data_IF_206436724583
#
_entry.id   IF_206436724583
#
_cell.length_a   1.000
_cell.length_b   1.000
_cell.length_c   1.000
_cell.angle_alpha   90.00
_cell.angle_beta   90.00
_cell.angle_gamma   90.00
#
_symmetry.space_group_name_H-M   'P 1'
#
loop_
_entity.id
_entity.type
_entity.pdbx_description
1 polymer ?
#
# COMPACT_ATOMS: atom_id res chain seq x y z
N UNK A 1 9.91 6.10 17.93
CA UNK A 1 8.67 4.88 17.76
C UNK A 1 9.53 3.54 17.76
N UNK A 2 9.40 2.86 18.94
CA UNK A 2 9.63 1.35 18.68
C UNK A 2 8.88 0.77 17.22
N UNK A 3 9.60 -0.05 16.75
CA UNK A 3 8.72 -0.75 15.59
C UNK A 3 9.11 -1.91 15.87
N UNK A 4 7.86 -3.01 15.40
CA UNK A 4 7.80 -4.16 15.46
C UNK A 4 8.73 -5.30 15.08
N UNK A 5 9.66 -4.71 14.38
CA UNK A 5 11.00 -5.52 13.57
C UNK A 5 12.14 -4.79 14.68
N UNK A 6 12.23 -4.41 15.49
CA UNK A 6 12.97 -4.09 16.85
C UNK A 6 12.69 -4.79 17.73
N UNK A 7 11.48 -4.99 18.16
CA UNK A 7 10.39 -6.03 19.11
C UNK A 7 10.78 -7.47 18.44
N UNK A 8 10.59 -7.65 17.74
CA UNK A 8 10.38 -9.07 17.54
C UNK A 8 11.78 -9.61 17.17
N UNK A 9 13.47 -9.04 16.87
CA UNK A 9 14.46 -9.07 17.02
C UNK A 9 15.05 -9.01 18.55
N UNK A 10 14.38 -8.56 19.47
CA UNK A 10 14.72 -8.90 21.17
C UNK A 10 13.72 -9.84 21.43
N UNK A 11 12.87 -10.17 20.82
CA UNK A 11 11.73 -11.41 21.42
C UNK A 11 12.98 -12.67 20.86
N UNK A 12 13.23 -12.67 19.77
CA UNK A 12 13.72 -14.07 19.15
C UNK A 12 15.04 -14.04 19.71
N UNK A 13 15.78 -13.26 20.06
CA UNK A 13 17.03 -13.63 20.17
C UNK A 13 17.06 -14.05 21.77
N UNK A 14 16.10 -13.02 22.94
CA UNK A 14 15.40 -14.17 24.30
C UNK A 14 14.96 -15.45 23.96
N UNK A 15 14.05 -15.36 22.90
CA UNK A 15 13.60 -17.01 23.07
C UNK A 15 14.24 -17.96 22.46
N UNK A 16 14.60 -18.07 21.42
CA UNK A 16 15.33 -19.37 21.03
C UNK A 16 16.67 -19.33 21.15
N UNK A 17 17.50 -18.55 21.01
CA UNK A 17 19.17 -18.39 20.86
C UNK A 17 19.36 -18.89 19.65
N UNK A 18 18.50 -18.62 18.33
CA UNK A 18 18.30 -18.47 16.78
C UNK A 18 19.07 -16.76 16.76
N UNK A 19 19.54 -17.08 16.14
CA UNK A 19 20.21 -15.57 16.00
C UNK A 19 19.66 -14.64 15.04
N UNK A 20 18.78 -13.97 15.22
CA UNK A 20 17.98 -13.12 14.09
C UNK A 20 18.46 -12.60 13.34
N UNK A 21 18.85 -13.09 12.07
CA UNK A 21 20.07 -12.81 11.35
C UNK A 21 19.30 -11.71 10.36
N UNK A 22 19.90 -10.64 9.17
CA UNK A 22 19.36 -10.24 8.25
C UNK A 22 18.74 -10.62 6.95
N UNK A 23 19.85 -11.92 7.30
CA UNK A 23 18.97 -12.56 6.22
C UNK A 23 17.05 -13.48 6.58
N UNK A 24 16.83 -13.84 7.80
CA UNK A 24 15.40 -13.86 8.10
C UNK A 24 14.89 -12.71 7.98
N UNK A 25 15.44 -11.74 8.62
CA UNK A 25 14.45 -10.25 8.63
C UNK A 25 13.91 -9.74 7.27
N UNK A 26 15.03 -9.88 6.12
CA UNK A 26 14.69 -9.85 4.66
C UNK A 26 14.12 -10.92 4.26
N UNK A 27 14.09 -12.38 4.09
CA UNK A 27 12.96 -13.05 3.90
C UNK A 27 11.42 -13.01 4.62
N UNK A 28 11.43 -12.66 5.86
CA UNK A 28 10.05 -12.04 6.50
C UNK A 28 9.52 -10.88 5.17
N UNK A 29 10.15 -10.08 5.42
CA UNK A 29 9.78 -8.69 4.85
C UNK A 29 9.47 -8.98 3.03
N UNK A 30 10.15 -9.93 2.83
CA UNK A 30 9.72 -10.27 1.15
C UNK A 30 8.31 -10.90 1.10
N UNK A 31 7.82 -12.11 1.88
CA UNK A 31 7.06 -12.90 2.16
C UNK A 31 5.78 -11.98 2.74
N UNK A 32 6.24 -11.22 3.82
CA UNK A 32 4.99 -9.71 4.18
C UNK A 32 4.44 -9.15 2.41
N UNK A 33 5.18 -9.04 1.67
CA UNK A 33 5.48 -7.93 0.81
C UNK A 33 4.81 -8.67 -0.50
N UNK A 34 5.06 -9.56 -0.67
CA UNK A 34 4.38 -10.96 -1.32
C UNK A 34 3.15 -11.29 -1.14
N UNK A 35 2.76 -11.68 0.21
CA UNK A 35 1.70 -12.14 0.38
C UNK A 35 0.65 -10.35 0.17
N UNK A 36 1.12 -9.04 0.77
CA UNK A 36 0.19 -8.07 0.38
C UNK A 36 -0.32 -8.03 -0.91
N UNK A 37 0.73 -7.86 -1.64
CA UNK A 37 0.52 -8.25 -3.40
C UNK A 37 -0.27 -9.28 -3.94
N UNK A 38 -1.03 -10.34 -3.35
CA UNK A 38 -1.53 -11.45 -3.44
C UNK A 38 -3.02 -11.05 -2.61
N UNK A 39 -2.93 -10.83 -1.89
CA UNK A 39 -4.33 -10.40 -1.01
C UNK A 39 -4.92 -8.87 -1.97
N UNK A 40 -4.02 -7.72 -2.41
CA UNK A 40 -4.32 -6.44 -2.85
C UNK A 40 -5.11 -7.30 -4.47
N UNK A 41 -4.63 -8.36 -5.06
CA UNK A 41 -5.14 -8.59 -6.43
C UNK A 41 -6.33 -9.96 -6.10
N UNK A 42 -6.03 -10.74 -5.08
CA UNK A 42 -6.79 -11.88 -5.54
C UNK A 42 -8.65 -11.52 -5.40
N UNK A 43 -8.47 -10.32 -4.39
CA UNK A 43 -10.09 -9.99 -4.36
C UNK A 43 -10.96 -9.40 -5.37
N UNK A 44 -9.86 -8.25 -5.30
CA UNK A 44 -10.82 -7.58 -7.00
C UNK A 44 -10.79 -8.52 -7.96
N UNK A 45 -10.12 -9.70 -8.19
CA UNK A 45 -10.67 -10.99 -9.27
C UNK A 45 -11.94 -11.43 -8.54
N UNK A 46 -12.23 -11.82 -7.34
CA UNK A 46 -13.06 -12.89 -6.87
C UNK A 46 -14.55 -12.24 -7.22
N UNK A 47 -14.82 -10.79 -7.09
CA UNK A 47 -15.84 -10.09 -7.49
C UNK A 47 -15.50 -9.21 -8.54
N UNK A 48 -14.93 -9.56 -9.66
CA UNK A 48 -14.73 -9.29 -10.96
C UNK A 48 -16.44 -8.73 -11.62
N UNK A 49 -16.99 -9.76 -11.56
CA UNK A 49 -18.59 -9.37 -11.97
C UNK A 49 -19.67 -8.44 -11.34
N UNK A 50 -19.23 -8.11 -9.89
CA UNK A 50 -19.57 -6.55 -9.27
C UNK A 50 -19.42 -5.65 -10.09
N UNK A 51 -17.57 -5.54 -10.29
CA UNK A 51 -16.66 -4.53 -10.47
C UNK A 51 -17.30 -4.13 -11.93
N UNK A 52 -17.61 -4.52 -12.79
CA UNK A 52 -17.87 -4.57 -14.40
C UNK A 52 -18.88 -3.91 -14.52
N UNK A 53 -19.61 -4.09 -13.05
CA UNK A 53 -21.18 -3.36 -13.01
C UNK A 53 -20.79 -1.75 -13.62
N UNK A 54 -20.12 -1.44 -12.97
CA UNK A 54 -19.38 -0.09 -12.84
C UNK A 54 -18.26 0.68 -13.39
N UNK A 55 -17.24 -0.45 -14.07
CA UNK A 55 -16.18 0.22 -14.70
C UNK A 55 -15.53 -0.96 -15.25
N UNK A 56 -14.65 -0.73 -16.72
CA UNK A 56 -14.16 -1.65 -17.66
C UNK A 56 -13.36 -2.54 -16.29
N UNK A 57 -12.40 -3.58 -16.81
CA UNK A 57 -12.01 -4.56 -16.27
C UNK A 57 -10.74 -3.59 -16.45
N UNK A 58 -9.88 -2.78 -17.73
CA UNK A 58 -8.85 -2.08 -17.32
C UNK A 58 -8.62 -1.05 -16.29
N UNK A 59 -9.93 -0.31 -16.40
CA UNK A 59 -9.65 0.59 -15.38
C UNK A 59 -9.86 -0.04 -13.98
N UNK A 60 -10.33 -1.32 -13.65
CA UNK A 60 -9.99 -2.31 -12.16
C UNK A 60 -8.80 -2.27 -11.81
N UNK A 61 -7.92 -2.80 -13.07
CA UNK A 61 -6.45 -3.26 -12.97
C UNK A 61 -5.56 -2.21 -12.59
N UNK A 62 -5.51 -0.61 -13.37
CA UNK A 62 -5.30 0.17 -13.06
C UNK A 62 -5.10 0.56 -11.98
N UNK A 63 -6.45 0.88 -10.79
CA UNK A 63 -7.00 0.76 -9.63
C UNK A 63 -6.38 0.00 -8.71
N UNK A 64 -6.11 -1.51 -8.88
CA UNK A 64 -5.19 -2.80 -8.08
C UNK A 64 -3.29 -1.96 -8.51
N UNK A 65 -3.06 -1.83 -9.58
CA UNK A 65 -2.22 -1.03 -9.80
C UNK A 65 -1.58 -0.35 -8.66
N UNK A 66 -2.28 1.08 -8.55
CA UNK A 66 -2.33 2.37 -8.23
C UNK A 66 -2.17 1.84 -6.46
N UNK A 67 -2.94 0.92 -6.19
CA UNK A 67 -3.24 0.59 -4.98
C UNK A 67 -1.99 -0.04 -4.13
N UNK A 68 -1.43 -1.30 -4.94
CA UNK A 68 0.12 -1.20 -4.89
C UNK A 68 1.11 -0.54 -5.00
N UNK A 69 1.15 0.67 -5.84
CA UNK A 69 1.90 1.65 -5.53
C UNK A 69 1.78 2.70 -4.48
N UNK A 70 0.78 2.93 -4.06
CA UNK A 70 0.30 3.65 -2.64
C UNK A 70 0.93 2.99 -1.83
N UNK A 71 0.35 1.61 -1.23
CA UNK A 71 0.78 0.43 -0.50
C UNK A 71 3.14 0.62 -0.67
N UNK A 72 3.74 1.15 -1.18
CA UNK A 72 5.06 1.18 -1.29
C UNK A 72 5.39 -0.36 -2.02
N UNK A 73 4.56 -1.19 -2.49
CA UNK A 73 5.48 -2.31 -3.32
C UNK A 73 5.45 -2.32 -4.56
N UNK A 74 5.02 -0.80 -5.40
CA UNK A 74 5.49 -1.43 -6.70
C UNK A 74 5.58 0.45 -6.98
N UNK A 75 7.15 0.90 -7.59
CA UNK A 75 7.51 1.94 -7.70
C UNK A 75 5.91 3.20 -8.61
N UNK A 76 5.94 4.07 -8.22
CA UNK A 76 5.09 5.03 -8.69
C UNK A 76 5.06 4.98 -9.92
N UNK A 77 6.62 5.43 -10.60
CA UNK A 77 7.09 5.35 -11.56
C UNK A 77 6.71 4.44 -12.96
N UNK A 78 6.97 2.67 -12.27
CA UNK A 78 6.59 1.89 -13.33
C UNK A 78 4.74 2.14 -13.07
N UNK A 79 4.68 1.94 -14.36
CA UNK A 79 3.20 2.12 -14.74
C UNK A 79 2.34 0.46 -15.63
N UNK A 80 1.59 0.17 -15.46
CA UNK A 80 0.82 -0.92 -15.40
C UNK A 80 1.42 -1.33 -17.21
N UNK A 81 2.05 -2.54 -16.93
CA UNK A 81 2.35 -2.81 -18.43
C UNK A 81 1.18 -3.77 -19.37
N UNK A 82 0.11 -3.11 -19.01
CA UNK A 82 -1.38 -4.11 -20.06
C UNK A 82 -1.98 -3.05 -20.46
N UNK A 83 -2.21 -3.10 -22.04
CA UNK A 83 -3.38 -1.86 -22.29
C UNK A 83 -4.71 -2.27 -21.53
N UNK A 84 -6.08 -1.56 -22.61
CA UNK A 84 -7.12 -2.02 -22.63
C UNK A 84 -7.36 -3.73 -23.41
N UNK A 85 -6.79 -3.95 -24.33
CA UNK A 85 -7.42 -5.26 -24.85
C UNK A 85 -6.25 -6.57 -24.11
N UNK A 86 -5.47 -6.45 -23.70
CA UNK A 86 -4.76 -7.07 -23.08
C UNK A 86 -4.79 -7.42 -21.70
N UNK A 87 -5.62 -6.80 -21.02
CA UNK A 87 -6.55 -6.84 -19.83
C UNK A 87 -7.69 -7.51 -19.87
N UNK A 88 -8.65 -7.49 -21.22
CA UNK A 88 -9.40 -8.44 -21.02
C UNK A 88 -9.53 -9.68 -20.53
N UNK A 89 -8.50 -10.60 -20.49
CA UNK A 89 -7.98 -11.60 -20.52
C UNK A 89 -7.05 -11.80 -19.69
N UNK A 90 -6.93 -11.21 -19.01
CA UNK A 90 -5.99 -11.48 -17.82
C UNK A 90 -6.27 -11.92 -16.63
N UNK A 91 -5.63 -13.10 -16.52
CA UNK A 91 -5.78 -13.74 -15.27
C UNK A 91 -5.19 -13.46 -14.27
N UNK A 92 -5.37 -14.16 -12.75
CA UNK A 92 -4.56 -13.63 -11.52
C UNK A 92 -3.60 -14.04 -11.22
N UNK A 93 -3.07 -15.43 -11.85
CA UNK A 93 -2.04 -15.32 -12.07
C UNK A 93 -0.88 -14.75 -12.64
N UNK A 94 -1.28 -14.55 -13.88
CA UNK A 94 -0.77 -14.09 -14.65
C UNK A 94 -0.60 -11.99 -14.19
N UNK A 95 -1.87 -11.75 -13.44
CA UNK A 95 -1.48 -10.22 -12.97
C UNK A 95 -0.36 -9.91 -11.56
N UNK A 96 -0.45 -11.27 -10.89
CA UNK A 96 0.21 -11.03 -9.56
C UNK A 96 1.77 -11.27 -10.07
N UNK A 97 2.21 -12.43 -11.19
CA UNK A 97 3.18 -12.26 -11.73
C UNK A 97 3.81 -11.05 -12.17
N UNK A 98 2.66 -10.24 -12.61
CA UNK A 98 3.01 -8.82 -12.72
C UNK A 98 3.49 -8.10 -12.18
N UNK A 99 3.16 -8.31 -11.19
CA UNK A 99 3.04 -7.24 -9.83
C UNK A 99 4.48 -7.62 -9.22
N UNK A 100 4.53 -9.02 -9.07
CA UNK A 100 5.73 -9.22 -8.01
C UNK A 100 7.48 -8.72 -9.24
N UNK A 101 7.17 -9.30 -10.29
CA UNK A 101 8.23 -8.57 -11.16
C UNK A 101 8.40 -6.94 -11.10
N UNK A 102 7.21 -6.39 -10.85
CA UNK A 102 7.46 -5.28 -10.74
C UNK A 102 7.72 -4.25 -9.30
N UNK A 103 7.49 -4.92 -8.52
CA UNK A 103 7.93 -5.12 -6.94
C UNK A 103 9.33 -5.21 -6.99
N UNK A 104 10.22 -6.14 -7.69
CA UNK A 104 11.89 -6.60 -7.81
C UNK A 104 12.42 -5.55 -8.26
N UNK A 105 11.50 -5.27 -9.64
CA UNK A 105 12.24 -4.17 -10.22
C UNK A 105 12.48 -2.68 -9.53
N UNK A 106 11.43 -2.76 -8.57
CA UNK A 106 11.02 -1.18 -7.90
C UNK A 106 12.25 -0.19 -7.04
N UNK A 107 12.76 0.95 -6.92
CA UNK A 107 13.65 1.42 -6.13
C UNK A 107 13.42 1.71 -4.98
N UNK A 108 13.62 1.13 -3.98
CA UNK A 108 13.94 0.83 -2.69
C UNK A 108 13.67 1.89 -2.28
N UNK A 109 14.21 3.08 -2.45
CA UNK A 109 14.67 4.63 -2.36
C UNK A 109 12.85 5.18 -2.48
N UNK A 110 12.60 5.39 -3.77
CA UNK A 110 11.10 5.49 -4.31
C UNK A 110 10.48 4.62 -3.40
N UNK A 111 10.12 3.71 -3.17
CA UNK A 111 9.31 3.23 -2.37
C UNK A 111 9.29 3.52 -0.68
N UNK A 112 10.02 3.86 -0.51
CA UNK A 112 10.28 4.39 0.85
C UNK A 112 9.92 6.11 0.82
N UNK A 113 9.88 6.49 -0.19
CA UNK A 113 9.64 8.33 0.05
C UNK A 113 8.13 8.41 -0.50
N UNK A 114 7.74 7.43 -1.14
CA UNK A 114 6.15 7.51 -2.02
C UNK A 114 5.00 7.55 -1.27
N UNK A 115 5.56 6.66 -0.64
CA UNK A 115 4.25 6.22 0.50
C UNK A 115 3.84 7.64 1.19
N UNK A 116 4.32 8.11 2.03
CA UNK A 116 3.82 9.51 2.69
C UNK A 116 3.68 10.83 1.28
N UNK A 117 4.34 10.98 0.50
CA UNK A 117 3.82 12.35 -0.64
C UNK A 117 2.49 11.64 -1.20
N UNK A 118 2.28 10.22 -1.61
CA UNK A 118 1.19 9.57 -2.65
C UNK A 118 0.18 9.98 -1.62
N UNK A 119 0.33 9.78 0.09
CA UNK A 119 -0.92 10.12 0.84
C UNK A 119 -1.52 11.06 1.11
N UNK A 120 -0.14 12.51 1.06
CA UNK A 120 -0.41 13.54 0.98
C UNK A 120 -1.49 14.14 0.06
N UNK A 121 -0.96 13.50 -1.59
CA UNK A 121 -2.06 13.99 -2.73
C UNK A 121 -3.15 13.61 -2.75
N UNK A 122 -3.60 12.30 -1.85
CA UNK A 122 -4.75 11.64 -2.36
C UNK A 122 -5.70 12.22 -1.38
N UNK A 123 -4.86 12.49 -0.01
CA UNK A 123 -5.91 13.27 0.84
C UNK A 123 -6.29 14.96 0.44
N UNK A 124 -5.40 15.57 -0.04
CA UNK A 124 -5.80 16.64 -0.89
C UNK A 124 -6.81 16.88 -1.75
N UNK A 125 -6.98 15.46 -2.46
CA UNK A 125 -8.42 15.78 -3.20
C UNK A 125 -9.57 15.71 -2.61
N UNK A 126 -9.64 15.35 -1.77
CA UNK A 126 -10.35 15.30 -0.47
C UNK A 126 -11.03 16.95 -0.29
N UNK A 127 -12.37 17.55 -0.19
CA UNK A 127 -12.57 18.60 0.48
C UNK A 127 -12.22 18.82 1.75
N UNK A 128 -11.89 20.07 1.85
CA UNK A 128 -10.79 20.81 2.79
C UNK A 128 -11.86 20.70 4.24
N UNK A 129 -13.34 21.24 3.63
CA UNK A 129 -14.51 21.09 4.82
C UNK A 129 -14.77 19.16 5.05
N UNK A 130 -14.48 18.78 4.43
CA UNK A 130 -14.96 17.27 4.69
C UNK A 130 -13.91 16.82 5.55
N UNK A 131 -12.43 17.42 5.62
CA UNK A 131 -11.25 16.51 6.40
C UNK A 131 -11.85 17.37 7.71
N UNK A 132 -12.18 18.52 7.74
CA UNK A 132 -12.55 19.33 9.29
C UNK A 132 -13.54 18.38 10.04
N UNK A 133 -14.67 17.95 8.88
CA UNK A 133 -15.33 17.24 9.78
C UNK A 133 -15.39 15.67 10.02
N UNK A 134 -14.53 15.17 9.32
CA UNK A 134 -13.75 14.40 9.73
C UNK A 134 -12.41 14.38 10.80
N UNK A 135 -11.99 15.39 10.83
CA UNK A 135 -11.02 15.73 12.45
C UNK A 135 -11.65 16.14 13.54
N UNK A 136 -13.10 16.43 13.37
CA UNK A 136 -14.22 16.94 14.78
C UNK A 136 -14.79 15.76 15.18
N UNK A 137 -14.75 14.48 14.50
CA UNK A 137 -15.83 13.62 14.54
C UNK A 137 -14.68 12.70 15.43
N UNK A 138 -13.75 12.72 15.35
CA UNK A 138 -12.67 11.54 15.68
C UNK A 138 -11.29 12.26 16.80
N UNK A 139 -12.27 13.70 17.04
CA UNK A 139 -11.54 14.68 18.06
C UNK A 139 -10.92 13.75 19.44
N UNK A 140 -11.69 13.09 20.08
CA UNK A 140 -11.36 11.98 21.27
C UNK A 140 -10.51 11.23 21.04
N UNK A 141 -10.55 10.44 19.57
CA UNK A 141 -9.39 9.37 19.44
C UNK A 141 -8.18 10.29 19.10
N UNK A 142 -8.25 11.13 18.58
CA UNK A 142 -6.60 12.12 18.48
C UNK A 142 -6.29 12.49 19.57
N UNK A 143 -7.09 12.94 20.65
CA UNK A 143 -6.62 13.54 22.01
C UNK A 143 -6.00 12.19 22.73
N UNK A 144 -7.23 11.25 23.05
CA UNK A 144 -6.55 10.02 23.44
C UNK A 144 -5.25 9.70 23.13
N UNK A 145 -4.89 9.32 21.67
CA UNK A 145 -3.23 9.06 21.01
C UNK A 145 -2.34 9.75 20.65
N UNK A 146 -2.93 10.88 21.34
CA UNK A 146 -1.94 11.70 21.23
C UNK A 146 -1.56 12.23 19.87
N UNK A 147 -2.47 12.23 18.69
CA UNK A 147 -2.55 12.41 17.30
C UNK A 147 -2.60 13.77 16.74
N UNK A 148 -1.93 14.60 15.75
CA UNK A 148 -2.11 15.85 15.20
C UNK A 148 -3.66 15.50 14.31
N UNK A 149 -4.52 16.51 14.97
CA UNK A 149 -6.08 16.40 13.97
C UNK A 149 -5.93 17.37 13.12
N UNK A 150 -4.98 18.09 13.01
CA UNK A 150 -4.85 18.96 12.05
C UNK A 150 -3.31 19.29 11.07
N UNK A 151 -2.70 18.44 10.67
CA UNK A 151 -1.61 18.07 10.15
C UNK A 151 -1.18 18.87 9.04
N UNK A 152 -0.22 20.03 9.28
CA UNK A 152 -0.17 21.10 8.10
C UNK A 152 0.61 21.05 6.70
N UNK A 153 0.51 19.84 6.81
CA UNK A 153 0.48 19.39 4.79
C UNK A 153 -1.16 18.86 4.82
N UNK A 154 -1.86 18.30 5.21
CA UNK A 154 -2.90 18.55 4.40
C UNK A 154 -4.03 19.63 4.82
N UNK A 155 -4.05 20.47 5.55
CA UNK A 155 -5.12 21.76 5.94
C UNK A 155 -4.18 22.86 5.29
N UNK A 156 -3.05 23.16 5.51
CA UNK A 156 -2.36 24.54 4.89
C UNK A 156 -1.92 23.77 2.98
N UNK A 157 -2.83 24.63 2.35
CA UNK A 157 -3.19 24.32 1.06
C UNK A 157 -3.14 25.74 0.29
N UNK A 158 -2.20 26.77 0.78
CA UNK A 158 -1.80 27.63 0.53
C UNK A 158 -0.83 27.61 -1.14
#
# INVERSE_FOLDING_TARGET
>A
MESFGEDSTVIFNKFSKISYTTEIKKRMKDLASLDAIVDSINSPFEWKQDILKCMTWYEALKRIWRKLQIRGLIDVNYPLPLDATASENVDVKRFTKLATEAHRKSDQKVLNSQKRALFIELYRMVPIEDLKKLSAAFERDFYIFDYNSMPHELFNRS
#
